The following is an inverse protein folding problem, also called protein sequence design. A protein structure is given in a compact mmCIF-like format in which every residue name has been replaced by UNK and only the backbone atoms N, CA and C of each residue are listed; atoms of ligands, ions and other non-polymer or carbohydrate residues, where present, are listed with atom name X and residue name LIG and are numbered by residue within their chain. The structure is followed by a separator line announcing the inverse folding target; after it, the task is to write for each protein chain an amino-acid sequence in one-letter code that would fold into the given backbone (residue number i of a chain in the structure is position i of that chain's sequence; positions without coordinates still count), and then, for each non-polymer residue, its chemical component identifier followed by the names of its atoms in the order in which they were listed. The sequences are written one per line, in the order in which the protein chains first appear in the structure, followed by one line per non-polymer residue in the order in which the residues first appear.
data_IF_865181274524
#
_entry.id   IF_865181274524
#
_cell.length_a   1.000
_cell.length_b   1.000
_cell.length_c   1.000
_cell.angle_alpha   90.00
_cell.angle_beta   90.00
_cell.angle_gamma   90.00
#
_symmetry.space_group_name_H-M   'P 1'
#
loop_
_entity.id
_entity.type
_entity.pdbx_description
1 polymer ?
#
# COMPACT_ATOMS: atom_id res chain seq x y z
N UNK A 1 17.64 19.32 -10.75
CA UNK A 1 18.34 18.42 -9.78
C UNK A 1 17.18 18.54 -8.93
N UNK A 2 16.57 19.45 -7.89
CA UNK A 2 15.94 19.57 -6.72
C UNK A 2 14.32 18.47 -6.54
N UNK A 3 14.33 18.93 -7.71
CA UNK A 3 13.06 18.17 -8.29
C UNK A 3 12.93 16.12 -8.42
N UNK A 4 14.35 16.19 -9.16
CA UNK A 4 14.99 14.97 -8.94
C UNK A 4 15.03 14.31 -8.07
N UNK A 5 15.98 14.57 -7.12
CA UNK A 5 16.27 14.26 -5.45
C UNK A 5 14.85 14.24 -4.47
N UNK A 6 13.90 14.81 -4.62
CA UNK A 6 12.86 14.87 -3.83
C UNK A 6 11.86 13.61 -4.21
N UNK A 7 11.98 13.59 -5.70
CA UNK A 7 11.05 12.41 -6.40
C UNK A 7 11.53 11.40 -5.65
N UNK A 8 12.62 10.57 -5.68
CA UNK A 8 13.39 9.74 -5.36
C UNK A 8 13.65 9.56 -3.32
N UNK A 9 13.19 10.77 -3.03
CA UNK A 9 12.84 10.44 -1.70
C UNK A 9 11.30 10.22 -1.07
N UNK A 10 10.64 10.66 -1.77
CA UNK A 10 9.33 10.22 -1.49
C UNK A 10 9.00 9.06 -2.51
N UNK A 11 9.23 8.80 -3.22
CA UNK A 11 8.68 7.37 -4.42
C UNK A 11 9.28 6.36 -3.84
N UNK A 12 10.24 5.89 -3.27
CA UNK A 12 11.74 5.38 -2.63
C UNK A 12 10.80 4.46 -1.64
N UNK A 13 10.56 5.49 -0.92
CA UNK A 13 9.32 4.29 0.32
C UNK A 13 8.06 3.57 0.49
N UNK A 14 7.57 4.87 -0.92
CA UNK A 14 6.20 4.15 -0.88
C UNK A 14 5.94 3.20 -2.29
N UNK A 15 7.26 3.05 -2.64
CA UNK A 15 7.54 1.74 -3.44
C UNK A 15 8.18 0.32 -3.16
N UNK A 16 8.89 1.35 -2.04
CA UNK A 16 10.20 -0.46 -1.43
C UNK A 16 8.87 -0.92 -0.18
N UNK A 17 8.27 0.22 0.40
CA UNK A 17 7.78 -0.33 1.82
C UNK A 17 6.27 -0.92 1.34
N UNK A 18 5.69 -1.40 0.29
CA UNK A 18 5.06 -2.17 0.26
C UNK A 18 4.79 -3.95 0.83
N UNK A 19 3.49 -4.38 0.79
CA UNK A 19 3.58 -5.51 1.14
C UNK A 19 3.94 -6.49 -0.15
N UNK A 20 3.93 -5.82 -1.43
CA UNK A 20 4.86 -6.84 -2.47
C UNK A 20 5.59 -6.99 -2.38
N UNK A 21 7.15 -6.41 -1.50
CA UNK A 21 8.20 -6.46 -1.84
C UNK A 21 8.41 -7.38 -0.17
N UNK A 22 7.97 -7.03 0.71
CA UNK A 22 8.33 -7.96 1.90
C UNK A 22 6.94 -8.23 2.83
N UNK A 23 7.02 -9.69 3.59
CA UNK A 23 5.92 -10.18 4.11
C UNK A 23 5.81 -8.63 5.54
N UNK A 24 4.50 -8.07 5.50
CA UNK A 24 4.14 -6.97 6.67
C UNK A 24 4.10 -8.07 7.81
N UNK A 25 3.82 -8.99 8.55
CA UNK A 25 3.41 -9.40 9.67
C UNK A 25 4.82 -9.88 10.94
N UNK A 26 6.35 -9.97 10.28
CA UNK A 26 7.44 -9.98 11.20
C UNK A 26 7.97 -8.61 11.46
N UNK A 27 7.31 -7.26 10.82
CA UNK A 27 7.63 -5.67 10.47
C UNK A 27 7.36 -5.85 12.22
N UNK A 28 7.93 -4.70 12.88
CA UNK A 28 7.54 -3.75 13.54
C UNK A 28 6.52 -3.17 13.73
N UNK A 29 5.43 -2.53 14.84
CA UNK A 29 3.92 -2.34 14.30
C UNK A 29 3.95 -0.62 13.59
N UNK A 30 4.90 -0.13 13.63
CA UNK A 30 4.73 1.36 13.73
C UNK A 30 5.14 1.14 11.58
N UNK A 31 5.92 0.52 11.16
CA UNK A 31 6.27 -0.14 9.86
C UNK A 31 5.41 -0.48 9.10
N UNK A 32 4.71 -1.90 10.09
CA UNK A 32 3.64 -2.39 9.56
C UNK A 32 2.20 -1.53 9.04
N UNK A 33 2.15 -0.62 10.28
CA UNK A 33 0.80 0.65 9.41
C UNK A 33 1.36 1.04 8.12
N UNK A 34 2.21 1.90 7.88
CA UNK A 34 3.03 2.55 7.27
C UNK A 34 3.14 1.61 5.92
N UNK A 35 3.39 0.59 5.86
CA UNK A 35 3.37 -0.23 4.78
C UNK A 35 1.76 -1.07 4.54
N UNK A 36 0.65 -1.42 5.49
CA UNK A 36 0.06 -1.66 4.63
C UNK A 36 -1.35 -0.52 4.47
N UNK A 37 -1.03 0.85 4.65
CA UNK A 37 -2.00 2.14 4.60
C UNK A 37 -1.23 2.56 3.00
N UNK A 38 -0.03 1.83 2.47
CA UNK A 38 0.29 2.53 1.20
C UNK A 38 -0.26 2.00 0.37
N UNK A 39 -0.95 2.73 -0.91
CA UNK A 39 -1.39 2.86 -1.81
C UNK A 39 -1.30 1.34 -2.95
N UNK A 40 -0.08 1.04 -3.20
CA UNK A 40 0.88 0.35 -3.50
C UNK A 40 0.33 -1.49 -2.81
N UNK A 41 0.40 -1.01 -1.65
CA UNK A 41 -0.04 -2.45 -0.71
C UNK A 41 -1.43 -2.99 -0.78
N UNK A 42 -2.60 -1.74 -0.60
CA UNK A 42 -3.65 -1.82 -0.95
C UNK A 42 -4.05 -2.31 -2.57
N UNK A 43 -3.79 -2.02 -3.43
CA UNK A 43 -3.48 -2.30 -4.93
C UNK A 43 -3.05 -4.12 -5.33
N UNK A 44 -2.07 -4.35 -4.54
CA UNK A 44 -1.50 -5.31 -4.73
C UNK A 44 -2.26 -6.37 -3.82
N UNK A 45 -2.97 -5.88 -2.86
CA UNK A 45 -3.66 -6.88 -1.92
C UNK A 45 -5.32 -7.30 -2.73
N UNK A 46 -5.32 -5.81 -3.61
CA UNK A 46 -6.73 -6.03 -4.42
C UNK A 46 -6.50 -6.89 -5.73
N UNK A 47 -5.52 -7.16 -6.20
CA UNK A 47 -5.39 -7.71 -6.94
C UNK A 47 -5.24 -8.74 -6.98
N UNK A 48 -4.48 -9.70 -5.89
CA UNK A 48 -4.06 -11.06 -5.26
C UNK A 48 -5.65 -12.02 -5.33
N UNK A 49 -6.96 -10.85 -4.65
CA UNK A 49 -8.10 -10.87 -3.92
C UNK A 49 -9.09 -11.09 -5.18
N UNK A 50 -8.60 -10.25 -6.20
CA UNK A 50 -9.36 -10.24 -7.88
C UNK A 50 -9.08 -11.21 -8.60
N UNK A 51 -8.17 -11.94 -8.65
CA UNK A 51 -7.15 -13.42 -9.05
C UNK A 51 -7.73 -13.98 -8.47
N UNK A 52 -8.22 -14.40 -7.11
CA UNK A 52 -8.79 -15.18 -6.61
C UNK A 52 -7.07 -16.66 -5.67
N UNK A 53 -5.96 -15.83 -5.90
CA UNK A 53 -4.81 -15.73 -5.24
C UNK A 53 -4.62 -15.56 -4.21
N UNK A 54 -5.51 -14.53 -3.48
CA UNK A 54 -5.23 -14.16 -2.29
C UNK A 54 -6.15 -14.69 -1.36
N UNK A 55 -5.04 -15.42 0.01
CA UNK A 55 -5.89 -15.50 1.11
C UNK A 55 -6.52 -14.48 1.81
N UNK A 56 -7.08 -14.54 2.45
CA UNK A 56 -7.57 -13.71 3.31
C UNK A 56 -6.61 -13.19 4.16
N UNK A 57 -6.17 -11.49 4.38
CA UNK A 57 -5.65 -11.13 5.34
C UNK A 57 -5.44 -11.27 6.61
N UNK A 58 -4.37 -11.46 7.02
CA UNK A 58 -4.34 -12.21 9.18
C UNK A 58 -5.45 -10.88 9.40
N UNK A 59 -5.74 -11.53 10.91
CA UNK A 59 -6.40 -10.62 11.51
C UNK A 59 -6.14 -9.87 11.97
N UNK A 60 -4.32 -9.33 12.23
CA UNK A 60 -3.62 -8.46 12.49
C UNK A 60 -3.49 -7.28 11.56
N UNK A 61 -4.08 -7.48 10.29
CA UNK A 61 -3.28 -6.73 8.80
C UNK A 61 -4.50 -5.49 9.39
N UNK A 62 -3.79 -3.86 9.26
CA UNK A 62 -4.45 -3.45 9.16
C UNK A 62 -6.22 -2.84 8.16
N UNK A 63 -6.60 -2.11 8.32
CA UNK A 63 -8.09 -2.12 7.27
C UNK A 63 -7.82 -1.87 6.16
N UNK A 64 -6.75 -1.52 5.56
CA UNK A 64 -6.80 -1.22 3.74
C UNK A 64 -6.56 -2.76 3.45
N UNK A 65 -6.44 -3.64 4.36
CA UNK A 65 -6.28 -4.98 4.05
C UNK A 65 -7.25 -5.61 3.88
N UNK A 66 -8.06 -5.49 4.97
CA UNK A 66 -9.43 -6.07 4.80
C UNK A 66 -10.41 -5.75 3.73
N UNK A 67 -10.22 -4.59 3.16
CA UNK A 67 -11.07 -4.41 1.97
C UNK A 67 -10.43 -3.48 1.25
N UNK A 68 -9.30 -4.25 0.52
CA UNK A 68 -8.25 -3.72 -0.39
C UNK A 68 -8.75 -3.17 -2.01
N UNK A 69 -9.83 -3.74 -2.16
CA UNK A 69 -10.56 -3.17 -3.17
C UNK A 69 -10.99 -1.45 -3.17
N UNK A 70 -11.86 -1.50 -1.75
CA UNK A 70 -12.33 0.07 -1.69
C UNK A 70 -11.07 0.66 -1.49
N UNK A 71 -10.26 0.46 -0.75
CA UNK A 71 -8.97 1.39 -0.24
C UNK A 71 -8.34 1.57 -1.34
N UNK A 72 -8.04 0.92 -2.67
CA UNK A 72 -7.36 1.23 -3.87
C UNK A 72 -8.28 2.54 -4.01
N UNK A 73 -9.29 1.66 -4.35
CA UNK A 73 -10.79 3.12 -5.09
C UNK A 73 -10.29 4.39 -4.56
N UNK A 74 -10.49 4.44 -3.15
CA UNK A 74 -10.19 5.41 -2.55
C UNK A 74 -8.99 6.45 -2.12
N UNK A 75 -8.06 5.85 -2.84
CA UNK A 75 -6.37 6.18 -2.86
C UNK A 75 -6.41 6.80 -4.29
N UNK A 76 -6.62 6.15 -5.41
CA UNK A 76 -7.45 6.73 -6.71
C UNK A 76 -7.84 8.67 -6.41
N UNK A 77 -9.19 8.56 -6.00
CA UNK A 77 -10.01 9.49 -5.78
C UNK A 77 -8.63 10.44 -5.01
N UNK A 78 -8.35 9.83 -3.83
CA UNK A 78 -7.56 11.17 -2.88
C UNK A 78 -6.39 11.53 -3.92
N UNK A 79 -5.36 10.61 -4.60
CA UNK A 79 -4.57 11.27 -5.15
C UNK A 79 -4.94 12.05 -6.64
N UNK A 80 -6.03 11.71 -6.94
CA UNK A 80 -6.49 12.70 -8.53
C UNK A 80 -7.25 13.82 -7.79
N UNK A 81 -7.64 14.03 -6.51
CA UNK A 81 -8.27 14.79 -5.37
C UNK A 81 -6.63 16.29 -5.76
N UNK A 82 -5.20 15.85 -5.09
CA UNK A 82 -4.73 16.25 -4.49
C UNK A 82 -3.74 16.75 -5.95
N UNK A 83 -3.71 15.88 -7.11
CA UNK A 83 -2.66 16.25 -7.96
C UNK A 83 -3.62 17.42 -9.04
N UNK A 84 -4.75 16.92 -9.38
CA UNK A 84 -5.80 17.67 -10.59
C UNK A 84 -5.87 19.36 -10.15
#
# INVERSE_FOLDING_TARGET
EAVNGTMFTVLFPVTFLANTFVPTEPMPHWLRVIAEWNPVSSLAQAMRELWGNGGPAPASAQLPLHHPVLSTVLWSLALTAVFA
#
